data_IF_664561908317
#
_entry.id   IF_664561908317
#
_cell.length_a   1.000
_cell.length_b   1.000
_cell.length_c   1.000
_cell.angle_alpha   90.00
_cell.angle_beta   90.00
_cell.angle_gamma   90.00
#
_symmetry.space_group_name_H-M   'P 1'
#
loop_
_entity.id
_entity.type
_entity.pdbx_description
1 polymer ?
#
# COMPACT_ATOMS: atom_id res chain seq x y z
N UNK A 1 11.74 -1.98 -15.45
CA UNK A 1 11.48 -1.78 -14.14
C UNK A 1 11.04 -0.43 -13.16
N UNK A 2 10.21 0.28 -14.13
CA UNK A 2 9.81 2.27 -13.81
C UNK A 2 8.44 1.92 -13.26
N UNK A 3 7.49 1.18 -13.14
CA UNK A 3 5.92 0.75 -12.46
C UNK A 3 5.90 1.10 -11.29
N UNK A 4 6.43 1.30 -10.44
CA UNK A 4 6.94 2.30 -9.36
C UNK A 4 6.17 3.81 -9.74
N UNK A 5 6.87 4.39 -10.61
CA UNK A 5 6.53 6.02 -10.47
C UNK A 5 5.34 6.13 -11.54
N UNK A 6 4.68 4.81 -12.05
CA UNK A 6 3.06 4.87 -12.77
C UNK A 6 2.53 4.83 -11.50
N UNK A 7 2.55 3.92 -10.45
CA UNK A 7 1.45 3.27 -9.50
C UNK A 7 1.75 4.97 -8.48
N UNK A 8 2.85 5.38 -8.12
CA UNK A 8 2.85 6.88 -7.62
C UNK A 8 2.29 7.75 -8.73
N UNK A 9 2.10 7.93 -9.52
CA UNK A 9 0.71 8.75 -10.46
C UNK A 9 -0.27 8.45 -10.38
N UNK A 10 -0.55 6.99 -10.15
CA UNK A 10 -2.03 6.91 -10.16
C UNK A 10 -2.74 7.11 -8.30
N UNK A 11 -1.45 7.07 -7.44
CA UNK A 11 -1.91 7.60 -6.32
C UNK A 11 -2.37 8.94 -6.04
N UNK A 12 -1.18 9.78 -6.71
CA UNK A 12 -1.40 11.46 -7.01
C UNK A 12 -2.54 12.02 -8.07
N UNK A 13 -3.29 11.08 -8.77
CA UNK A 13 -4.15 11.55 -9.60
C UNK A 13 -5.92 11.59 -8.80
N UNK A 14 -5.30 10.66 -7.81
CA UNK A 14 -6.70 10.46 -6.98
C UNK A 14 -7.23 12.07 -6.66
N UNK A 15 -8.53 12.09 -6.95
CA UNK A 15 -9.75 13.35 -6.62
C UNK A 15 -10.09 13.01 -5.55
N UNK A 16 -10.81 11.49 -5.01
CA UNK A 16 -11.40 11.42 -4.18
C UNK A 16 -10.19 11.07 -3.02
N UNK A 17 -10.46 11.55 -1.87
CA UNK A 17 -9.45 11.48 -0.57
C UNK A 17 -9.75 9.97 0.05
N UNK A 18 -10.92 9.64 -0.01
CA UNK A 18 -10.95 8.12 0.52
C UNK A 18 -10.42 6.98 -0.17
N UNK A 19 -10.56 7.76 -1.97
CA UNK A 19 -9.96 6.47 -2.61
C UNK A 19 -8.60 6.59 -2.48
N UNK A 20 -7.57 8.06 -2.28
CA UNK A 20 -6.38 7.72 -1.82
C UNK A 20 -5.72 6.88 -0.96
N UNK A 21 -6.32 6.32 0.04
CA UNK A 21 -6.13 5.24 1.51
C UNK A 21 -5.87 4.09 0.94
N UNK A 22 -6.78 4.03 -0.36
CA UNK A 22 -6.80 1.82 -0.47
C UNK A 22 -5.93 2.14 -1.90
N UNK A 23 -5.31 3.23 -2.55
CA UNK A 23 -4.11 3.08 -3.61
C UNK A 23 -2.64 3.51 -2.93
N UNK A 24 -2.92 3.86 -1.79
CA UNK A 24 -1.45 3.92 -1.21
C UNK A 24 -1.31 2.39 -0.21
N UNK A 25 -2.49 1.78 0.20
CA UNK A 25 -2.56 0.51 0.73
C UNK A 25 -2.04 -0.11 -0.04
N UNK A 26 -3.26 -0.46 -1.74
CA UNK A 26 -2.08 -1.06 -3.10
C UNK A 26 -0.84 -0.79 -3.55
N UNK A 27 -0.33 0.20 -2.93
CA UNK A 27 1.05 0.66 -3.27
C UNK A 27 2.21 -0.07 -2.71
N UNK A 28 1.74 0.51 -1.38
CA UNK A 28 2.82 -0.08 -0.10
C UNK A 28 2.33 -1.69 -0.15
N UNK A 29 1.53 -2.76 -0.49
CA UNK A 29 1.26 -4.28 -0.44
C UNK A 29 2.34 -4.63 -1.74
N UNK A 30 2.30 -3.82 -2.69
CA UNK A 30 2.81 -4.53 -3.88
C UNK A 30 4.43 -3.96 -3.91
N UNK A 31 4.99 -3.21 -3.10
CA UNK A 31 6.12 -2.41 -2.90
C UNK A 31 6.57 -2.67 -1.33
N UNK A 32 6.73 -3.13 -0.70
CA UNK A 32 7.14 -3.74 0.96
C UNK A 32 8.33 -3.31 1.35
N UNK A 33 9.18 -2.53 0.35
CA UNK A 33 10.50 -1.69 0.89
C UNK A 33 10.13 -0.77 0.89
N UNK A 34 8.79 0.07 0.89
CA UNK A 34 8.32 1.50 1.09
C UNK A 34 8.28 1.38 2.49
N UNK A 35 8.87 2.36 3.28
CA UNK A 35 8.85 2.74 4.83
C UNK A 35 7.21 3.87 4.66
N UNK A 36 7.27 3.78 5.99
CA UNK A 36 6.24 4.13 6.53
C UNK A 36 6.19 6.68 6.35
N UNK A 37 7.71 6.89 5.86
CA UNK A 37 8.49 7.69 5.96
C UNK A 37 8.18 8.28 4.53
N UNK A 38 8.36 7.01 3.48
CA UNK A 38 8.45 7.17 1.98
C UNK A 38 6.88 7.45 1.52
N UNK A 39 5.68 6.43 2.27
CA UNK A 39 4.42 6.74 2.02
C UNK A 39 3.49 7.63 2.17
N UNK A 40 4.40 8.91 3.61
CA UNK A 40 4.09 9.93 3.68
C UNK A 40 4.19 11.32 2.91
N UNK A 41 5.66 10.93 2.16
CA UNK A 41 6.51 11.62 1.13
C UNK A 41 5.83 11.84 0.00
N UNK A 42 5.05 10.55 -0.56
CA UNK A 42 4.50 10.27 -1.69
C UNK A 42 3.22 10.91 -0.94
N UNK A 43 2.06 10.93 -0.23
CA UNK A 43 1.42 11.92 -0.19
C UNK A 43 1.76 13.29 -0.41
N UNK A 44 2.58 13.69 0.20
CA UNK A 44 2.63 15.07 0.26
C UNK A 44 2.89 15.50 -0.94
N UNK A 45 3.34 15.06 -2.08
CA UNK A 45 3.67 15.55 -3.36
C UNK A 45 2.45 15.91 -4.08
N UNK A 46 1.15 15.45 -3.63
CA UNK A 46 -0.23 15.78 -3.75
C UNK A 46 -0.16 17.52 -3.90
N UNK A 47 0.14 17.87 -3.20
CA UNK A 47 0.42 19.73 -2.39
C UNK A 47 -0.93 19.98 -2.24
N UNK A 48 -1.80 19.45 -1.67
CA UNK A 48 -2.95 19.79 -1.12
C UNK A 48 -3.01 19.15 0.64
N UNK A 49 -2.41 18.22 0.74
CA UNK A 49 -2.54 17.60 2.00
C UNK A 49 -1.65 18.23 3.17
N UNK A 50 -2.20 18.42 4.49
CA UNK A 50 -0.77 19.00 5.53
C UNK A 50 -0.12 17.48 5.69
N UNK A 51 0.83 18.22 6.26
CA UNK A 51 1.51 16.77 6.96
C UNK A 51 1.05 16.29 8.27
N UNK A 52 0.25 16.42 8.83
CA UNK A 52 -1.31 15.53 9.48
C UNK A 52 -1.65 14.41 9.09
N UNK A 53 -2.47 15.28 7.58
CA UNK A 53 -3.62 14.58 7.16
C UNK A 53 -2.88 13.11 6.36
N UNK A 54 -1.58 13.97 5.37
CA UNK A 54 -0.82 12.68 5.25
C UNK A 54 -0.08 11.64 5.90
N UNK A 55 -0.34 11.62 7.13
CA UNK A 55 -0.08 10.89 8.21
C UNK A 55 -0.96 10.07 8.50
N UNK A 56 -1.98 10.68 8.68
CA UNK A 56 -3.44 9.81 9.14
C UNK A 56 -3.70 9.28 8.24
N UNK A 57 -3.70 9.55 6.76
CA UNK A 57 -4.10 8.68 5.52
C UNK A 57 -3.15 7.42 5.27
N UNK A 58 -1.80 7.57 5.55
CA UNK A 58 -0.47 6.64 5.58
C UNK A 58 -1.11 5.71 6.70
N UNK A 59 -1.24 6.24 7.98
CA UNK A 59 -1.55 5.12 9.25
C UNK A 59 -2.91 3.98 8.50
N UNK A 60 -3.97 4.94 8.35
CA UNK A 60 -5.28 4.38 7.49
C UNK A 60 -5.04 3.24 6.60
N UNK A 61 -4.05 3.44 5.61
CA UNK A 61 -3.36 3.06 4.48
C UNK A 61 -3.04 1.40 4.94
N UNK A 62 -1.61 1.77 6.02
CA UNK A 62 -1.37 0.68 6.43
C UNK A 62 -2.04 -0.52 7.52
N UNK A 63 -2.96 0.56 8.33
CA UNK A 63 -4.23 -0.60 9.50
C UNK A 63 -5.04 -1.26 7.98
N UNK A 64 -5.07 -0.55 7.19
CA UNK A 64 -6.47 -1.56 6.20
C UNK A 64 -5.73 -2.54 5.27
N UNK A 65 -4.30 -2.34 5.10
CA UNK A 65 -3.61 -3.72 4.23
C UNK A 65 -4.26 -4.77 4.30
N UNK A 66 -4.88 -5.44 3.01
CA UNK A 66 -5.25 -6.82 3.39
C UNK A 66 -3.85 -7.63 4.24
N UNK A 67 -4.19 -7.74 5.02
CA UNK A 67 -3.28 -8.78 5.63
C UNK A 67 -3.57 -10.28 4.86
N UNK A 68 -2.38 -10.70 3.96
CA UNK A 68 -2.19 -12.06 3.65
C UNK A 68 -2.78 -13.11 4.88
N UNK A 69 -4.13 -13.65 4.87
CA UNK A 69 -4.83 -15.02 5.39
C UNK A 69 -3.29 -15.94 5.65
N UNK A 70 -2.59 -15.79 6.82
CA UNK A 70 -2.02 -16.85 7.08
C UNK A 70 -1.68 -18.05 7.25
N UNK A 71 -3.35 -18.63 7.57
CA UNK A 71 -3.66 -19.57 7.40
C UNK A 71 -3.90 -20.19 5.79
N UNK A 72 -3.98 -19.45 4.68
CA UNK A 72 -4.77 -19.52 3.50
C UNK A 72 -2.52 -20.26 3.03
N UNK A 73 -1.99 -18.88 3.42
CA UNK A 73 -0.61 -19.40 3.27
C UNK A 73 -0.03 -21.01 3.46
N UNK A 74 -0.27 -21.00 4.69
CA UNK A 74 -0.21 -22.17 5.52
C UNK A 74 -0.71 -23.73 4.78
N UNK A 75 -2.18 -23.73 4.18
CA UNK A 75 -2.68 -24.85 3.40
C UNK A 75 -1.76 -24.91 2.36
N UNK A 76 -1.75 -23.35 1.80
CA UNK A 76 -1.29 -23.85 0.60
C UNK A 76 0.24 -24.93 0.06
N UNK A 77 1.15 -23.90 1.66
CA UNK A 77 2.41 -24.78 1.59
C UNK A 77 2.33 -26.58 1.52
N UNK A 78 1.58 -26.53 2.81
CA UNK A 78 0.90 -28.29 2.93
C UNK A 78 0.72 -28.81 1.59
N UNK A 79 -0.10 -28.30 0.47
CA UNK A 79 -0.52 -29.00 -0.27
C UNK A 79 0.61 -28.93 -1.16
N UNK A 80 1.45 -28.16 -1.11
CA UNK A 80 2.81 -27.68 -2.09
C UNK A 80 3.94 -28.77 -1.31
N UNK A 81 3.94 -29.27 -0.08
CA UNK A 81 4.97 -30.53 0.30
C UNK A 81 4.46 -31.86 0.48
N UNK A 82 3.27 -32.24 0.27
CA UNK A 82 3.11 -33.48 -0.01
C UNK A 82 3.98 -34.27 -1.23
N UNK A 83 4.31 -35.21 -0.76
CA UNK A 83 4.95 -35.93 -1.66
C UNK A 83 4.36 -36.92 -2.67
N UNK A 84 4.11 -36.64 -3.81
CA UNK A 84 3.18 -37.56 -4.63
C UNK A 84 3.55 -39.29 -4.29
#
# INVERSE_FOLDING_TARGET
HFNILSNIADVLEQTDLDSIVLEIATLAKKYPSLNMDQVIQILLLRGDLTKQEAKDKADAAIANMPRVNQGILFEIMEIINQPN
#
